data_IF_594450151362
#
_entry.id   IF_594450151362
#
_cell.length_a   1.000
_cell.length_b   1.000
_cell.length_c   1.000
_cell.angle_alpha   90.00
_cell.angle_beta   90.00
_cell.angle_gamma   90.00
#
_symmetry.space_group_name_H-M   'P 1'
#
loop_
_entity.id
_entity.type
_entity.pdbx_description
1 polymer ?
#
# COMPACT_ATOMS: atom_id res chain seq x y z
N UNK A 1 17.54 -12.09 -14.00
CA UNK A 1 16.86 -11.08 -13.60
C UNK A 1 17.71 -9.51 -13.36
N UNK A 2 16.90 -8.70 -13.70
CA UNK A 2 17.15 -7.45 -13.68
C UNK A 2 16.22 -6.31 -12.80
N UNK A 3 16.96 -5.80 -11.43
CA UNK A 3 15.95 -4.63 -10.81
C UNK A 3 15.45 -3.85 -11.49
N UNK A 4 14.60 -2.92 -11.65
CA UNK A 4 13.98 -1.92 -12.53
C UNK A 4 14.99 -1.06 -12.84
N UNK A 5 15.73 -0.39 -11.47
CA UNK A 5 16.42 0.42 -11.59
C UNK A 5 17.71 0.65 -12.11
N UNK A 6 18.33 -0.93 -12.39
CA UNK A 6 19.13 -1.38 -13.66
C UNK A 6 18.75 -1.17 -14.67
N UNK A 7 17.17 -1.16 -15.11
CA UNK A 7 16.84 -1.51 -16.66
C UNK A 7 17.45 0.02 -17.43
N UNK A 8 17.36 -0.68 -18.79
CA UNK A 8 17.51 0.94 -19.61
C UNK A 8 15.90 0.77 -19.64
N UNK A 9 15.30 1.85 -19.40
CA UNK A 9 14.09 1.89 -19.77
C UNK A 9 13.76 3.30 -20.73
N UNK A 10 13.24 2.83 -21.53
CA UNK A 10 12.95 3.67 -22.60
C UNK A 10 11.16 4.71 -22.51
N UNK A 11 11.61 5.61 -21.81
CA UNK A 11 10.34 6.30 -20.98
C UNK A 11 9.11 6.78 -22.06
N UNK A 12 10.21 7.35 -23.48
CA UNK A 12 9.40 7.94 -24.70
C UNK A 12 8.40 6.71 -24.84
N UNK A 13 8.14 5.50 -24.83
CA UNK A 13 7.11 4.49 -24.99
C UNK A 13 6.87 3.65 -23.58
N UNK A 14 6.91 4.42 -22.50
CA UNK A 14 6.14 3.89 -21.24
C UNK A 14 5.26 4.73 -20.89
N UNK A 15 3.40 4.25 -20.89
CA UNK A 15 2.67 4.87 -20.16
C UNK A 15 2.51 4.54 -18.94
N UNK A 16 3.47 3.53 -18.34
CA UNK A 16 2.93 3.18 -16.82
C UNK A 16 3.85 2.22 -16.20
N UNK A 17 4.15 2.30 -14.95
CA UNK A 17 5.48 1.91 -14.23
C UNK A 17 4.86 1.37 -12.93
N UNK A 18 5.75 0.70 -12.10
CA UNK A 18 5.02 0.07 -11.20
C UNK A 18 6.35 0.14 -9.98
N UNK A 19 6.35 0.65 -9.03
CA UNK A 19 7.86 0.05 -7.20
C UNK A 19 6.85 -0.36 -6.75
N UNK A 20 7.63 -1.38 -6.12
CA UNK A 20 6.39 -2.04 -4.97
C UNK A 20 7.62 -3.20 -4.24
N UNK A 21 7.12 -3.62 -3.43
CA UNK A 21 7.25 -4.64 -2.25
C UNK A 21 6.13 -5.20 -1.82
N UNK A 22 5.77 -4.97 -1.06
CA UNK A 22 4.62 -5.82 -0.24
C UNK A 22 3.35 -5.95 -0.55
N UNK A 23 3.17 -4.50 -1.51
CA UNK A 23 2.60 -3.84 -2.29
C UNK A 23 3.11 -3.27 -3.08
N UNK A 24 2.29 -2.97 -4.49
CA UNK A 24 2.28 -2.02 -5.72
C UNK A 24 2.23 -0.78 -5.46
N UNK A 25 3.08 0.54 -5.91
CA UNK A 25 2.31 1.55 -6.12
C UNK A 25 2.56 1.68 -7.85
N UNK A 26 1.49 2.18 -8.62
CA UNK A 26 1.65 2.65 -9.97
C UNK A 26 1.59 3.68 -10.31
N UNK A 27 2.07 4.31 -11.41
CA UNK A 27 2.65 5.36 -11.81
C UNK A 27 2.16 5.93 -13.29
N UNK A 28 1.78 6.65 -13.63
CA UNK A 28 1.56 6.81 -15.14
C UNK A 28 2.35 7.86 -15.56
N UNK A 29 2.65 7.79 -16.62
CA UNK A 29 3.70 8.62 -17.21
C UNK A 29 3.20 9.79 -18.33
N UNK A 30 2.56 10.30 -17.14
CA UNK A 30 1.98 11.88 -17.75
C UNK A 30 2.43 13.38 -18.34
N UNK A 31 1.77 13.26 -19.06
CA UNK A 31 2.89 14.72 -20.04
C UNK A 31 2.18 15.89 -19.29
N UNK A 32 3.60 16.80 -19.03
CA UNK A 32 3.69 18.15 -17.85
C UNK A 32 3.42 17.68 -16.43
N UNK A 33 3.54 16.19 -16.04
CA UNK A 33 3.77 15.98 -14.64
C UNK A 33 5.40 15.30 -14.55
N UNK A 34 5.62 14.05 -15.82
CA UNK A 34 6.90 13.35 -15.44
C UNK A 34 7.68 14.04 -16.93
N UNK A 35 8.73 14.15 -16.70
CA UNK A 35 10.13 14.41 -17.58
C UNK A 35 9.83 14.22 -19.22
N UNK A 36 9.02 12.60 -19.49
CA UNK A 36 9.19 12.57 -21.07
C UNK A 36 7.41 11.50 -20.94
N UNK A 37 6.80 12.53 -20.39
CA UNK A 37 5.35 12.35 -19.90
C UNK A 37 4.66 11.75 -21.15
N UNK A 38 3.84 10.71 -21.83
CA UNK A 38 3.31 10.15 -22.89
C UNK A 38 1.78 10.41 -22.74
N UNK A 39 1.21 10.28 -21.44
CA UNK A 39 -0.42 9.73 -20.91
C UNK A 39 -0.66 11.35 -21.04
N UNK A 40 -1.46 12.08 -21.75
CA UNK A 40 -2.78 13.14 -22.12
C UNK A 40 -3.38 13.31 -20.45
N UNK A 41 -3.37 14.31 -20.09
CA UNK A 41 -4.16 14.56 -18.82
C UNK A 41 -5.87 14.22 -18.62
N UNK A 42 -5.95 14.29 -19.89
CA UNK A 42 -7.31 14.39 -20.34
C UNK A 42 -7.91 12.70 -20.33
N UNK A 43 -7.03 11.69 -20.36
CA UNK A 43 -6.78 10.08 -20.36
C UNK A 43 -6.49 9.53 -19.34
N UNK A 44 -5.77 9.99 -18.20
CA UNK A 44 -5.35 9.60 -16.76
C UNK A 44 -6.40 8.57 -16.28
N UNK A 45 -7.92 9.66 -16.29
CA UNK A 45 -8.85 8.45 -15.43
C UNK A 45 -9.71 7.63 -16.20
N UNK A 46 -9.11 7.35 -17.20
CA UNK A 46 -9.74 6.22 -18.42
C UNK A 46 -8.55 5.11 -18.31
N UNK A 47 -7.63 5.55 -18.35
CA UNK A 47 -6.81 5.14 -17.99
C UNK A 47 -6.13 4.41 -17.00
N UNK A 48 -6.41 4.98 -15.47
CA UNK A 48 -7.05 4.42 -14.00
C UNK A 48 -7.68 3.23 -14.49
N UNK A 49 -8.81 3.51 -14.73
CA UNK A 49 -10.12 2.66 -14.57
C UNK A 49 -9.81 1.03 -15.25
N UNK A 50 -9.23 1.07 -16.44
CA UNK A 50 -8.74 0.25 -17.57
C UNK A 50 -7.74 -0.68 -16.47
N UNK A 51 -6.57 0.28 -15.90
CA UNK A 51 -5.65 -0.82 -15.07
C UNK A 51 -6.42 -1.42 -13.84
N UNK A 52 -7.47 -0.73 -13.30
CA UNK A 52 -7.96 -1.52 -12.08
C UNK A 52 -8.85 -2.51 -12.52
N UNK A 53 -9.41 -2.59 -13.65
CA UNK A 53 -10.35 -3.61 -13.95
C UNK A 53 -9.36 -5.22 -14.19
N UNK A 54 -8.05 -4.62 -15.11
CA UNK A 54 -7.03 -5.63 -15.26
C UNK A 54 -6.71 -6.08 -13.93
N UNK A 55 -6.12 -5.38 -13.19
CA UNK A 55 -5.89 -5.70 -11.87
C UNK A 55 -6.55 -6.33 -11.22
N UNK A 56 -7.72 -6.23 -10.65
CA UNK A 56 -8.99 -7.06 -10.10
C UNK A 56 -8.87 -8.24 -10.81
N UNK A 57 -9.12 -7.92 -12.46
CA UNK A 57 -9.04 -9.93 -13.12
C UNK A 57 -8.10 -10.79 -13.37
N UNK A 58 -6.89 -10.16 -12.55
CA UNK A 58 -6.03 -11.08 -12.25
C UNK A 58 -5.73 -11.74 -11.91
N UNK A 59 -5.67 -13.33 -12.22
CA UNK A 59 -5.64 -14.96 -11.92
C UNK A 59 -4.08 -15.48 -11.44
N UNK A 60 -4.16 -16.21 -10.85
CA UNK A 60 -2.59 -17.01 -10.13
C UNK A 60 -2.56 -18.33 -11.77
N UNK A 61 -1.16 -19.00 -11.17
CA UNK A 61 -1.11 -19.53 -12.22
C UNK A 61 -1.89 -20.64 -12.41
N UNK A 62 -2.42 -20.82 -11.32
CA UNK A 62 -3.98 -21.70 -11.73
C UNK A 62 -5.15 -21.16 -12.61
N UNK A 63 -5.34 -20.18 -12.94
CA UNK A 63 -6.28 -19.44 -13.38
C UNK A 63 -7.27 -19.60 -12.15
N UNK A 64 -7.03 -19.07 -10.85
CA UNK A 64 -8.00 -18.66 -10.38
C UNK A 64 -7.52 -17.02 -9.68
N UNK A 65 -8.52 -16.47 -9.84
CA UNK A 65 -8.52 -15.17 -9.49
C UNK A 65 -7.92 -14.84 -8.28
N UNK A 66 -7.20 -14.13 -8.15
CA UNK A 66 -6.26 -13.58 -6.95
C UNK A 66 -6.49 -12.67 -5.65
N UNK A 67 -8.28 -12.14 -6.36
CA UNK A 67 -8.48 -11.14 -4.94
C UNK A 67 -8.23 -9.77 -4.94
N UNK A 68 -7.27 -9.26 -5.95
CA UNK A 68 -6.47 -8.28 -5.50
C UNK A 68 -7.43 -7.09 -5.84
N UNK A 69 -6.87 -5.98 -4.35
CA UNK A 69 -7.51 -4.72 -4.21
C UNK A 69 -6.41 -3.62 -4.84
N UNK A 70 -7.52 -2.67 -5.34
CA UNK A 70 -6.54 -1.68 -5.90
C UNK A 70 -7.33 -0.56 -5.71
N UNK A 71 -6.45 0.83 -4.77
CA UNK A 71 -7.37 1.69 -4.42
C UNK A 71 -6.60 3.35 -5.14
N UNK A 72 -7.40 4.49 -5.27
CA UNK A 72 -7.05 5.60 -5.33
C UNK A 72 -6.62 6.26 -4.07
N UNK A 73 -5.62 6.92 -3.99
CA UNK A 73 -4.59 7.69 -3.34
C UNK A 73 -5.50 9.00 -2.35
N UNK A 74 -6.29 9.06 -3.63
CA UNK A 74 -7.30 10.21 -2.98
C UNK A 74 -8.71 9.71 -2.31
N UNK A 75 -9.48 8.51 -2.66
CA UNK A 75 -10.12 8.13 -2.23
C UNK A 75 -9.88 7.52 -0.62
N UNK A 76 -8.87 6.91 -0.33
CA UNK A 76 -8.59 6.67 1.18
C UNK A 76 -7.64 7.80 2.07
N UNK A 77 -6.66 8.70 1.42
CA UNK A 77 -6.61 9.63 2.34
C UNK A 77 -6.98 10.82 2.45
N UNK A 78 -7.07 11.22 3.95
CA UNK A 78 -7.36 12.30 3.73
C UNK A 78 -6.66 13.80 3.83
N UNK A 79 -5.45 13.38 3.06
CA UNK A 79 -4.68 14.38 2.15
C UNK A 79 -4.04 13.98 1.68
N UNK A 80 -3.41 14.08 0.21
CA UNK A 80 -2.45 13.75 -0.49
C UNK A 80 -1.40 14.62 -0.69
N UNK A 81 -0.21 14.39 -0.40
CA UNK A 81 1.10 14.93 -0.45
C UNK A 81 1.97 14.93 -1.12
N UNK A 82 3.32 15.53 -2.25
CA UNK A 82 3.70 15.76 -2.65
C UNK A 82 3.45 14.62 -4.39
N UNK A 83 4.26 13.51 -4.88
CA UNK A 83 3.89 12.64 -5.80
C UNK A 83 3.43 11.95 -5.44
N UNK A 84 2.29 11.79 -5.33
CA UNK A 84 1.64 10.25 -4.97
C UNK A 84 1.57 9.12 -5.85
N UNK A 85 1.19 7.78 -5.62
CA UNK A 85 0.63 6.91 -7.01
C UNK A 85 -0.49 7.35 -7.61
N UNK A 86 -0.36 7.28 -8.62
CA UNK A 86 -1.89 6.82 -9.58
C UNK A 86 -2.54 5.95 -8.59
N UNK A 87 -2.12 4.43 -8.31
CA UNK A 87 -2.99 3.65 -7.86
C UNK A 87 -1.99 2.41 -6.81
N UNK A 88 -2.69 2.62 -5.71
CA UNK A 88 -2.21 1.42 -4.78
C UNK A 88 -2.94 -0.04 -5.03
N UNK A 89 -1.73 -1.15 -5.52
CA UNK A 89 -2.56 -2.31 -5.51
C UNK A 89 -1.93 -3.41 -4.75
N UNK A 90 -3.24 -3.66 -3.54
CA UNK A 90 -3.02 -5.11 -3.10
C UNK A 90 -2.69 -6.52 -3.79
N UNK A 91 -2.14 -6.89 -4.13
CA UNK A 91 -2.17 -7.98 -5.16
C UNK A 91 -2.88 -9.37 -3.80
N UNK A 92 -3.43 -9.94 -4.85
CA UNK A 92 -4.28 -11.02 -3.77
C UNK A 92 -4.48 -10.40 -2.44
N UNK A 93 -5.32 -9.23 -2.21
CA UNK A 93 -5.49 -8.52 -0.75
C UNK A 93 -4.43 -8.52 0.09
N UNK A 94 -3.05 -8.81 -0.37
CA UNK A 94 -1.89 -8.38 0.13
C UNK A 94 -1.09 -10.27 0.21
N UNK A 95 -1.58 -11.10 -0.18
CA UNK A 95 -1.52 -12.36 0.16
C UNK A 95 -0.42 -12.62 -1.11
N UNK A 96 0.04 -11.85 -2.07
CA UNK A 96 0.80 -11.22 -2.82
C UNK A 96 1.51 -10.10 -3.11
N UNK A 97 3.13 -10.20 -3.05
CA UNK A 97 3.82 -8.94 -3.57
C UNK A 97 4.23 -9.29 -4.55
N UNK A 98 4.36 -7.47 -4.83
CA UNK A 98 5.12 -7.20 -6.21
C UNK A 98 6.76 -7.36 -5.77
N UNK A 99 7.63 -7.54 -7.18
CA UNK A 99 8.93 -7.86 -6.91
C UNK A 99 9.31 -6.69 -7.45
N UNK A 100 10.77 -5.92 -7.43
CA UNK A 100 11.40 -5.51 -8.13
C UNK A 100 11.97 -5.61 -9.27
N UNK A 101 11.99 -6.59 -9.87
CA UNK A 101 12.77 -7.00 -10.76
C UNK A 101 12.28 -8.23 -12.03
N UNK A 102 12.54 -7.92 -12.97
CA UNK A 102 12.21 -8.09 -14.35
C UNK A 102 13.07 -9.35 -14.82
N UNK A 103 12.75 -9.93 -15.89
CA UNK A 103 13.24 -11.28 -16.80
C UNK A 103 12.74 -12.35 -16.11
N UNK A 104 11.43 -12.45 -15.28
CA UNK A 104 11.43 -13.54 -15.07
C UNK A 104 11.01 -14.95 -15.66
N UNK A 105 10.46 -14.97 -17.09
CA UNK A 105 9.99 -15.54 -17.85
C UNK A 105 8.09 -15.38 -17.57
N UNK A 106 7.74 -15.01 -16.72
CA UNK A 106 6.54 -15.22 -16.46
C UNK A 106 6.41 -14.15 -15.06
N UNK A 107 5.12 -13.43 -15.40
CA UNK A 107 4.44 -12.21 -14.48
C UNK A 107 4.66 -12.75 -12.83
N UNK A 108 4.49 -14.18 -12.85
CA UNK A 108 4.61 -14.80 -11.40
C UNK A 108 5.77 -15.44 -11.45
N UNK A 109 5.99 -15.01 -9.74
CA UNK A 109 7.40 -15.83 -9.28
C UNK A 109 6.85 -16.48 -7.81
N UNK A 110 7.65 -17.63 -7.62
CA UNK A 110 7.60 -17.78 -6.20
C UNK A 110 8.83 -17.79 -5.52
N UNK A 111 9.71 -17.39 -5.96
CA UNK A 111 11.12 -16.97 -5.62
C UNK A 111 11.11 -15.27 -4.92
N UNK A 112 11.66 -15.03 -4.07
CA UNK A 112 12.29 -13.61 -3.71
C UNK A 112 13.44 -12.97 -3.72
N UNK A 113 13.22 -11.93 -3.74
CA UNK A 113 14.47 -11.11 -4.10
C UNK A 113 15.69 -11.07 -3.13
N UNK A 114 15.03 -11.32 -1.63
CA UNK A 114 15.92 -11.37 -0.43
C UNK A 114 16.24 -12.23 0.28
N UNK A 115 15.77 -13.69 -0.55
CA UNK A 115 16.00 -14.60 0.26
C UNK A 115 14.12 -15.43 1.27
N UNK A 116 13.91 -16.10 1.78
CA UNK A 116 12.47 -16.85 2.27
C UNK A 116 12.33 -15.58 3.30
N UNK A 117 11.38 -14.84 3.09
CA UNK A 117 10.64 -14.40 3.57
C UNK A 117 9.37 -14.49 3.10
N UNK A 118 8.49 -15.50 4.18
CA UNK A 118 6.79 -15.93 3.59
C UNK A 118 6.02 -14.85 4.92
N UNK A 119 6.67 -13.80 5.30
CA UNK A 119 5.60 -12.99 5.64
C UNK A 119 5.40 -11.66 5.06
N UNK A 120 4.27 -11.22 4.71
CA UNK A 120 3.41 -10.06 3.91
C UNK A 120 2.63 -9.67 4.96
N UNK A 121 2.39 -8.01 4.25
CA UNK A 121 1.49 -7.26 5.57
C UNK A 121 0.07 -7.69 6.09
N UNK A 122 -0.45 -7.46 6.97
CA UNK A 122 -1.53 -7.55 7.56
C UNK A 122 -2.44 -6.57 7.61
N UNK A 123 -3.57 -6.13 7.40
CA UNK A 123 -4.50 -5.14 7.91
C UNK A 123 -4.70 -4.57 9.38
N UNK A 124 -4.46 -5.80 10.01
CA UNK A 124 -4.89 -6.00 11.64
C UNK A 124 -3.89 -6.39 12.06
N UNK A 125 -3.19 -5.33 13.22
CA UNK A 125 -2.28 -5.47 14.01
C UNK A 125 -2.77 -6.26 15.51
N UNK A 126 -1.36 -6.13 16.64
CA UNK A 126 -1.81 -6.43 17.83
C UNK A 126 -1.47 -5.12 18.84
N UNK A 127 -2.00 -4.22 19.61
CA UNK A 127 -2.19 -3.73 20.63
C UNK A 127 -2.01 -4.31 22.38
N UNK A 128 -1.03 -4.34 23.19
CA UNK A 128 -1.53 -4.70 24.40
C UNK A 128 -0.96 -3.55 25.35
N UNK A 129 -1.94 -2.80 26.04
CA UNK A 129 -1.74 -2.27 27.12
C UNK A 129 -1.72 -2.40 28.26
N UNK A 130 -0.70 -2.13 29.27
CA UNK A 130 -0.95 -2.26 30.61
C UNK A 130 -0.78 -1.28 31.47
N UNK A 131 -1.15 -0.78 32.28
CA UNK A 131 -1.53 0.48 32.79
C UNK A 131 -1.16 -0.12 34.76
N UNK A 132 0.17 0.05 35.23
CA UNK A 132 0.50 -0.17 36.50
C UNK A 132 -0.76 0.12 37.87
N UNK A 133 -1.13 1.71 37.41
CA UNK A 133 -1.91 2.02 38.62
C UNK A 133 -3.16 2.02 38.25
N UNK A 134 -3.59 1.37 37.58
CA UNK A 134 -4.91 0.35 37.05
C UNK A 134 -5.48 -0.37 38.26
N UNK A 135 -5.74 -0.11 39.82
CA UNK A 135 -5.94 -1.30 40.00
C UNK A 135 -7.22 -1.79 40.52
N UNK A 136 -8.48 -1.18 39.54
CA UNK A 136 -9.38 -1.89 39.93
C UNK A 136 -10.18 -2.31 38.44
N UNK A 137 -10.84 -3.64 38.72
CA UNK A 137 -11.65 -4.25 37.36
C UNK A 137 -11.19 -5.84 36.74
N UNK A 138 -12.01 -6.10 36.21
CA UNK A 138 -12.00 -7.78 36.22
C UNK A 138 -10.70 -9.01 35.42
N UNK A 139 -9.48 -7.70 35.14
CA UNK A 139 -8.74 -8.57 34.51
C UNK A 139 -8.36 -7.62 33.15
N UNK A 140 -7.32 -8.10 32.22
CA UNK A 140 -7.67 -7.65 31.05
C UNK A 140 -8.68 -7.69 30.03
N UNK A 141 -9.03 -6.53 29.42
CA UNK A 141 -10.22 -6.13 28.64
C UNK A 141 -9.48 -6.64 27.23
N UNK A 142 -10.72 -7.11 26.16
CA UNK A 142 -10.32 -6.90 24.81
C UNK A 142 -10.68 -5.30 24.17
N UNK A 143 -9.54 -5.02 23.33
CA UNK A 143 -9.63 -3.85 22.92
C UNK A 143 -10.15 -4.05 21.18
N UNK A 144 -11.22 -3.50 20.64
CA UNK A 144 -12.12 -3.55 19.33
C UNK A 144 -12.11 -2.51 19.07
N UNK A 145 -11.94 -2.52 17.36
CA UNK A 145 -11.95 -1.20 16.94
C UNK A 145 -11.43 -0.12 16.85
N UNK A 146 -10.19 -0.99 17.07
CA UNK A 146 -9.01 0.70 17.37
C UNK A 146 -8.08 0.63 16.28
N UNK A 147 -7.98 1.85 15.60
CA UNK A 147 -6.94 2.39 14.48
C UNK A 147 -5.27 2.51 15.04
N UNK A 148 -4.43 1.81 14.28
CA UNK A 148 -3.13 2.37 14.29
C UNK A 148 -2.70 4.14 15.34
N UNK A 149 -3.51 4.84 13.98
CA UNK A 149 -3.55 6.16 14.81
C UNK A 149 -4.36 6.67 15.94
N UNK A 150 -5.06 5.42 16.63
CA UNK A 150 -5.38 6.31 17.73
C UNK A 150 -4.13 5.69 18.98
N UNK A 151 -2.76 4.96 18.80
CA UNK A 151 -1.93 4.74 19.79
C UNK A 151 -1.29 6.48 19.86
N UNK A 152 -0.81 6.93 18.78
CA UNK A 152 -0.08 8.47 19.17
C UNK A 152 -1.06 9.50 20.24
N UNK A 153 -2.43 9.37 20.21
CA UNK A 153 -3.23 10.41 21.16
C UNK A 153 -3.50 9.41 23.09
N UNK A 154 -3.24 8.29 22.57
CA UNK A 154 -3.42 7.56 23.69
C UNK A 154 -2.09 7.64 24.69
N UNK A 155 -1.00 7.89 23.81
CA UNK A 155 0.77 7.72 24.29
C UNK A 155 0.43 9.25 25.10
N UNK A 156 0.01 10.11 24.00
CA UNK A 156 0.03 11.48 24.38
C UNK A 156 -0.60 12.04 26.21
N UNK A 157 -1.79 11.57 26.09
CA UNK A 157 -2.50 11.71 27.40
C UNK A 157 -2.09 10.85 28.59
N UNK A 158 -1.85 9.89 28.57
CA UNK A 158 -0.68 9.29 29.38
C UNK A 158 0.06 9.92 29.80
N UNK A 159 1.00 10.67 28.94
CA UNK A 159 2.01 11.63 29.72
C UNK A 159 1.70 12.82 29.93
N UNK A 160 0.25 13.04 30.19
CA UNK A 160 0.28 14.88 30.21
C UNK A 160 0.16 15.57 29.21
N UNK A 161 0.68 14.91 28.08
CA UNK A 161 1.20 15.97 27.03
C UNK A 161 -0.15 16.45 26.50
N UNK A 162 -0.61 17.65 26.18
CA UNK A 162 -1.77 18.31 24.86
C UNK A 162 -1.40 17.51 23.45
N UNK A 163 -2.59 17.08 23.17
CA UNK A 163 -2.52 16.17 21.55
C UNK A 163 -3.25 17.04 20.62
N UNK A 164 -2.11 17.14 19.67
CA UNK A 164 -2.80 18.38 18.76
C UNK A 164 -4.07 17.68 18.34
N UNK A 165 -4.78 19.06 17.82
CA UNK A 165 -6.13 18.64 17.20
C UNK A 165 -6.54 18.17 15.80
N UNK A 166 -5.22 18.04 15.15
CA UNK A 166 -5.26 17.45 13.78
C UNK A 166 -4.77 15.98 14.03
N UNK A 167 -4.16 15.50 14.80
CA UNK A 167 -4.59 14.26 14.88
C UNK A 167 -5.65 13.36 14.52
N UNK A 168 -5.52 12.39 13.44
CA UNK A 168 -7.24 11.49 13.30
C UNK A 168 -7.32 10.24 14.14
N UNK A 169 -6.62 10.04 15.09
CA UNK A 169 -6.82 8.69 16.40
C UNK A 169 -7.83 9.89 17.34
N UNK A 170 -7.93 8.64 18.37
CA UNK A 170 -8.50 8.93 19.99
C UNK A 170 -7.81 7.98 20.49
N UNK A 171 -7.78 8.92 21.53
CA UNK A 171 -7.38 7.86 22.79
C UNK A 171 -7.74 7.16 23.43
N UNK A 172 -7.67 5.96 23.96
CA UNK A 172 -8.49 4.96 24.79
C UNK A 172 -7.92 4.34 25.46
#
# INVERSE_FOLDING_TARGET
MTAIDKCEIDWSKTKVWGDGGYYARIFLNVEGREPQGIVKPGEVEALRSELIAKFEALVDHNGVNIGTKVFKPKEIYKEVNGVPPDLIVYFGDLYWRSVGTVGHGSIYTFDNDTGPDDCNHAQFGIVIKHDPDAHEGPGGRELTGLQLMDMAPTILEQFGVPVPADMQGKAF
#
